data_IF_974887462724
#
_entry.id   IF_974887462724
#
_cell.length_a   1.000
_cell.length_b   1.000
_cell.length_c   1.000
_cell.angle_alpha   90.00
_cell.angle_beta   90.00
_cell.angle_gamma   90.00
#
_symmetry.space_group_name_H-M   'P 1'
#
loop_
_entity.id
_entity.type
_entity.pdbx_description
1 polymer ?
#
# COMPACT_ATOMS: atom_id res chain seq x y z
N UNK A 1 1.20 35.30 -46.02
CA UNK A 1 1.78 34.28 -44.68
C UNK A 1 1.18 33.68 -43.81
N UNK A 2 0.38 32.25 -44.09
CA UNK A 2 -0.10 32.00 -42.74
C UNK A 2 0.80 30.70 -42.54
N UNK A 3 1.43 30.53 -41.42
CA UNK A 3 1.75 29.31 -41.08
C UNK A 3 0.96 28.70 -39.50
N UNK A 4 0.34 27.64 -39.97
CA UNK A 4 0.63 26.28 -39.00
C UNK A 4 1.02 26.20 -38.11
N UNK A 5 0.18 26.62 -36.84
CA UNK A 5 0.30 26.15 -35.47
C UNK A 5 -0.64 24.84 -35.44
N UNK A 6 -0.38 24.09 -35.79
CA UNK A 6 -1.72 22.19 -35.64
C UNK A 6 -0.46 21.21 -35.76
N UNK A 7 0.38 21.05 -34.66
CA UNK A 7 0.70 19.66 -34.40
C UNK A 7 1.59 20.37 -32.72
N UNK A 8 0.98 20.25 -32.21
CA UNK A 8 1.36 19.62 -30.83
C UNK A 8 0.34 19.26 -29.70
N UNK A 9 -0.78 18.93 -30.27
CA UNK A 9 -1.58 18.14 -29.30
C UNK A 9 -1.83 16.97 -29.37
N UNK A 10 -1.17 16.34 -29.93
CA UNK A 10 -1.55 14.53 -30.04
C UNK A 10 -1.17 13.96 -29.91
N UNK A 11 0.00 13.73 -28.84
CA UNK A 11 0.88 13.05 -28.08
C UNK A 11 0.80 12.84 -26.47
N UNK A 12 -0.06 13.02 -26.34
CA UNK A 12 -0.64 12.56 -24.18
C UNK A 12 -1.47 11.71 -24.62
N UNK A 13 -1.90 11.19 -25.19
CA UNK A 13 -2.67 10.15 -25.17
C UNK A 13 -2.24 8.51 -25.16
N UNK A 14 -1.19 8.75 -24.91
CA UNK A 14 -0.86 6.89 -24.74
C UNK A 14 0.07 6.56 -23.57
N UNK A 15 -0.97 5.45 -23.43
CA UNK A 15 -0.39 4.74 -21.63
C UNK A 15 -1.21 5.22 -20.42
N UNK A 16 -2.33 5.12 -20.84
CA UNK A 16 -3.39 4.69 -19.64
C UNK A 16 -2.87 3.13 -19.29
N UNK A 17 -2.06 2.87 -18.96
CA UNK A 17 -2.02 1.23 -18.60
C UNK A 17 -3.05 1.64 -17.32
N UNK A 18 -4.26 0.98 -16.71
CA UNK A 18 -5.11 1.00 -15.57
C UNK A 18 -4.39 1.12 -14.41
N UNK A 19 -4.42 2.46 -14.27
CA UNK A 19 -3.86 2.17 -12.44
C UNK A 19 -4.22 1.49 -11.57
N UNK A 20 -3.60 0.34 -11.37
CA UNK A 20 -3.78 -0.51 -10.15
C UNK A 20 -4.41 0.70 -8.98
N UNK A 21 -5.69 -0.03 -8.41
CA UNK A 21 -5.97 1.05 -7.30
C UNK A 21 -6.37 0.02 -5.92
N UNK A 22 -6.51 0.32 -5.07
CA UNK A 22 -6.13 -0.24 -3.71
C UNK A 22 -6.79 0.15 -2.61
N UNK A 23 -7.80 -0.30 -1.80
CA UNK A 23 -8.23 -0.07 -0.73
C UNK A 23 -7.27 -0.07 0.41
N UNK A 24 -7.13 0.47 1.58
CA UNK A 24 -6.60 -0.24 2.94
C UNK A 24 -7.42 -0.05 3.73
N UNK A 25 -8.03 -1.03 4.53
CA UNK A 25 -8.35 -0.61 5.81
C UNK A 25 -7.58 -1.06 6.91
N UNK A 26 -7.15 -0.15 8.15
CA UNK A 26 -6.74 -0.73 9.65
C UNK A 26 -7.39 -0.49 10.64
N UNK A 27 -7.15 -1.74 11.13
CA UNK A 27 -8.17 -2.46 12.06
C UNK A 27 -6.94 -2.69 13.15
N UNK A 28 -7.77 -1.59 14.27
CA UNK A 28 -6.88 -1.14 15.99
C UNK A 28 -7.21 -2.81 16.38
N UNK A 29 -6.59 -3.65 16.91
CA UNK A 29 -6.75 -5.18 17.68
C UNK A 29 -6.76 -4.75 18.98
N UNK A 30 -7.99 -5.47 20.05
CA UNK A 30 -8.19 -5.40 21.24
C UNK A 30 -7.00 -5.97 21.67
N UNK A 31 -6.00 -5.47 22.84
CA UNK A 31 -5.02 -6.11 23.76
C UNK A 31 -5.28 -7.43 23.97
N UNK A 32 -4.10 -8.49 23.26
CA UNK A 32 -4.65 -9.73 23.84
C UNK A 32 -5.28 -10.68 22.62
N UNK A 33 -5.85 -9.87 22.03
CA UNK A 33 -6.80 -10.66 20.61
C UNK A 33 -6.13 -11.05 19.43
N UNK A 34 -4.40 -10.47 19.82
CA UNK A 34 -4.04 -10.59 17.73
C UNK A 34 -4.47 -12.13 17.66
N UNK A 35 -3.55 -12.75 18.33
CA UNK A 35 -3.81 -14.30 17.28
C UNK A 35 -5.29 -14.55 16.82
N UNK A 36 -6.55 -14.43 17.67
CA UNK A 36 -7.66 -14.29 17.05
C UNK A 36 -8.04 -13.47 15.53
N UNK A 37 -7.62 -11.95 16.14
CA UNK A 37 -7.81 -11.23 14.90
C UNK A 37 -7.23 -11.50 13.46
N UNK A 38 -5.85 -12.18 13.92
CA UNK A 38 -5.21 -13.13 12.29
C UNK A 38 -5.84 -13.89 11.67
N UNK A 39 -6.54 -14.42 12.75
CA UNK A 39 -6.74 -16.05 12.70
C UNK A 39 -8.07 -16.09 11.65
N UNK A 40 -9.06 -14.76 12.08
CA UNK A 40 -10.33 -14.36 11.35
C UNK A 40 -9.72 -13.76 10.22
N UNK A 41 -8.95 -12.93 10.02
CA UNK A 41 -8.82 -11.71 8.91
C UNK A 41 -7.80 -12.83 7.59
N UNK A 42 -6.88 -13.66 7.79
CA UNK A 42 -6.61 -14.67 7.61
C UNK A 42 -7.49 -15.99 6.53
N UNK A 43 -7.99 -16.46 7.65
CA UNK A 43 -9.53 -17.02 7.07
C UNK A 43 -10.34 -15.90 6.17
N UNK A 44 -10.54 -14.96 6.07
CA UNK A 44 -11.89 -14.00 5.48
C UNK A 44 -11.30 -13.71 3.87
N UNK A 45 -9.66 -13.69 3.97
CA UNK A 45 -8.91 -13.34 2.42
C UNK A 45 -9.74 -13.78 1.65
N UNK A 46 -9.39 -15.14 1.54
CA UNK A 46 -10.13 -15.49 0.09
C UNK A 46 -11.44 -16.14 -0.12
N UNK A 47 -12.10 -15.61 0.75
CA UNK A 47 -13.52 -15.53 0.31
C UNK A 47 -13.74 -13.97 0.14
N UNK A 48 -13.51 -13.29 0.79
CA UNK A 48 -13.07 -11.33 -0.04
C UNK A 48 -13.06 -11.59 -1.23
N UNK A 49 -11.85 -12.52 -1.77
CA UNK A 49 -11.17 -12.37 -3.08
C UNK A 49 -12.22 -12.76 -3.92
N UNK A 50 -12.71 -14.26 -3.77
CA UNK A 50 -13.88 -14.55 -4.44
C UNK A 50 -15.33 -14.18 -4.98
N UNK A 51 -15.51 -13.03 -3.40
CA UNK A 51 -16.36 -12.50 -4.00
C UNK A 51 -16.50 -11.05 -4.87
N UNK A 52 -15.07 -10.25 -4.28
CA UNK A 52 -14.65 -8.90 -4.95
C UNK A 52 -13.75 -8.82 -6.42
N UNK A 53 -13.43 -10.23 -6.60
CA UNK A 53 -11.91 -10.10 -7.20
C UNK A 53 -10.99 -9.43 -6.86
N UNK A 54 -10.59 -8.64 -6.13
CA UNK A 54 -9.50 -8.40 -5.52
C UNK A 54 -8.46 -8.95 -5.07
N UNK A 55 -7.43 -8.73 -5.06
CA UNK A 55 -5.99 -9.28 -4.63
C UNK A 55 -6.14 -8.86 -2.82
N UNK A 56 -5.47 -9.81 -1.93
CA UNK A 56 -6.04 -9.18 -0.61
C UNK A 56 -4.61 -10.18 -0.52
N UNK A 57 -3.68 -8.24 0.72
CA UNK A 57 -3.27 -8.89 1.46
C UNK A 57 -3.27 -8.49 3.12
N UNK A 58 -3.00 -9.04 3.82
CA UNK A 58 -3.13 -9.00 5.13
C UNK A 58 -1.93 -9.51 6.61
N UNK A 59 -1.78 -8.03 6.84
CA UNK A 59 -0.74 -7.89 7.73
C UNK A 59 -0.93 -7.57 8.88
N UNK A 60 0.11 -7.34 9.99
CA UNK A 60 -0.12 -6.74 11.39
C UNK A 60 1.21 -5.72 11.22
N UNK A 61 0.79 -4.84 11.64
CA UNK A 61 2.49 -3.63 12.05
C UNK A 61 2.56 -3.87 13.83
N UNK A 62 3.28 -3.01 14.55
CA UNK A 62 4.05 -3.57 15.61
C UNK A 62 3.17 -2.52 16.34
N UNK A 63 2.06 -1.79 16.09
CA UNK A 63 1.21 -1.04 17.23
C UNK A 63 -0.28 -2.13 17.40
N UNK A 64 -0.13 -3.14 16.60
CA UNK A 64 -1.24 -4.77 16.23
C UNK A 64 -2.19 -3.88 15.87
N UNK A 65 -1.94 -3.10 14.71
CA UNK A 65 -2.98 -2.47 13.76
C UNK A 65 -2.74 -3.95 12.72
N UNK A 66 -4.39 -4.17 12.38
CA UNK A 66 -4.18 -5.03 11.32
C UNK A 66 -4.24 -4.00 10.00
N UNK A 67 -3.15 -4.32 8.80
CA UNK A 67 -3.29 -3.90 7.75
C UNK A 67 -4.31 -4.78 6.55
N UNK A 68 -5.44 -4.62 6.13
CA UNK A 68 -6.22 -5.13 5.08
C UNK A 68 -6.27 -4.42 3.68
N UNK A 69 -5.95 -4.90 3.10
CA UNK A 69 -5.42 -3.93 1.84
C UNK A 69 -5.65 -5.32 0.68
N UNK A 70 -6.60 -4.15 -0.41
CA UNK A 70 -7.18 -5.04 -1.90
C UNK A 70 -7.16 -4.52 -2.46
N UNK A 71 -6.52 -5.00 -3.15
CA UNK A 71 -6.00 -4.42 -4.77
C UNK A 71 -6.71 -5.05 -5.85
N UNK A 72 -7.20 -3.68 -6.56
CA UNK A 72 -8.24 -4.07 -8.27
C UNK A 72 -7.22 -3.76 -9.41
N UNK A 73 -7.42 -4.15 -10.40
CA UNK A 73 -7.11 -3.56 -11.73
C UNK A 73 -7.17 -2.70 -12.36
N UNK A 74 -8.03 -1.75 -11.73
CA UNK A 74 -8.51 -0.65 -11.85
C UNK A 74 -10.05 -0.07 -10.88
N UNK A 75 -10.22 1.46 -11.41
CA UNK A 75 -11.19 1.53 -10.41
C UNK A 75 -12.94 1.29 -10.72
N UNK A 76 -12.72 0.14 -12.34
CA UNK A 76 -14.09 0.06 -12.43
C UNK A 76 -14.48 -1.36 -11.83
N UNK A 77 -13.37 -2.21 -11.98
CA UNK A 77 -12.66 -3.21 -11.23
C UNK A 77 -13.26 -2.97 -9.44
N UNK A 78 -13.07 -2.38 -9.08
CA UNK A 78 -12.93 -1.88 -7.74
C UNK A 78 -14.56 -1.53 -7.34
N UNK A 79 -15.20 -0.78 -8.21
CA UNK A 79 -17.02 -0.56 -8.13
C UNK A 79 -17.42 -1.78 -8.29
N UNK A 80 -17.29 -2.94 -9.00
CA UNK A 80 -17.75 -3.87 -9.30
C UNK A 80 -17.59 -4.53 -8.30
N UNK A 81 -16.22 -4.90 -7.58
CA UNK A 81 -16.10 -5.44 -6.38
C UNK A 81 -16.93 -5.10 -4.79
N UNK A 82 -17.23 -4.00 -5.38
CA UNK A 82 -18.23 -3.21 -4.41
C UNK A 82 -19.55 -3.68 -4.38
N UNK A 83 -19.71 -3.59 -5.32
CA UNK A 83 -21.40 -4.06 -5.83
C UNK A 83 -21.59 -5.64 -5.74
N UNK A 84 -20.62 -6.31 -5.71
CA UNK A 84 -20.69 -7.52 -5.61
C UNK A 84 -20.46 -8.41 -4.08
N UNK A 85 -20.07 -7.36 -3.64
CA UNK A 85 -20.27 -7.25 -2.21
C UNK A 85 -21.53 -7.16 -0.99
N UNK A 86 -22.02 -6.10 -2.15
CA UNK A 86 -23.25 -5.56 -1.52
C UNK A 86 -24.63 -6.63 -1.89
N UNK A 87 -24.25 -7.16 -3.07
CA UNK A 87 -25.18 -8.28 -3.65
C UNK A 87 -25.20 -9.89 -3.09
N UNK A 88 -24.00 -9.70 -1.84
CA UNK A 88 -23.44 -11.62 -1.95
C UNK A 88 -24.69 -11.93 -1.35
N UNK A 89 -24.42 -12.96 -1.33
CA UNK A 89 -25.80 -14.94 -0.72
C UNK A 89 -24.66 -15.75 -0.71
N UNK A 90 -23.17 -15.34 -0.79
CA UNK A 90 -22.30 -16.46 -0.54
C UNK A 90 -22.42 -17.25 0.70
N UNK A 91 -22.62 -18.55 0.44
CA UNK A 91 -22.69 -19.56 1.91
C UNK A 91 -21.13 -19.08 2.85
N UNK A 92 -20.49 -19.57 2.44
CA UNK A 92 -18.92 -19.28 2.74
C UNK A 92 -18.93 -17.90 3.65
N UNK A 93 -19.04 -16.93 3.16
CA UNK A 93 -19.39 -15.49 4.06
C UNK A 93 -19.94 -15.62 5.14
N UNK A 94 -21.46 -16.26 4.84
CA UNK A 94 -22.27 -16.54 6.04
C UNK A 94 -21.92 -17.30 7.11
N UNK A 95 -21.18 -18.42 6.60
CA UNK A 95 -20.56 -19.64 7.21
C UNK A 95 -19.15 -18.86 8.53
N UNK A 96 -18.64 -17.56 7.87
CA UNK A 96 -17.42 -17.02 8.42
C UNK A 96 -17.86 -16.11 9.63
N UNK A 97 -18.68 -15.39 9.19
CA UNK A 97 -19.67 -14.75 9.86
C UNK A 97 -20.10 -15.28 11.56
N UNK A 98 -20.88 -16.40 11.39
CA UNK A 98 -21.32 -17.56 12.05
C UNK A 98 -20.21 -17.79 12.71
N UNK A 99 -19.01 -18.40 12.22
CA UNK A 99 -17.67 -19.28 12.73
C UNK A 99 -17.56 -17.83 13.96
N UNK A 100 -16.84 -16.60 13.24
CA UNK A 100 -16.47 -15.28 13.88
C UNK A 100 -17.64 -14.14 14.35
N UNK A 101 -18.41 -14.88 15.51
CA UNK A 101 -19.59 -13.51 15.53
C UNK A 101 -18.56 -12.60 16.84
N UNK A 102 -20.06 -11.39 16.24
CA UNK A 102 -19.39 -10.33 17.04
C UNK A 102 -19.41 -10.28 18.39
N UNK A 103 -18.45 -9.62 18.68
CA UNK A 103 -18.21 -10.09 20.53
C UNK A 103 -18.23 -8.29 21.14
N UNK A 104 -18.70 -8.45 22.75
CA UNK A 104 -18.67 -7.43 22.70
C UNK A 104 -18.01 -7.67 24.20
N UNK A 105 -16.42 -6.74 24.38
CA UNK A 105 -15.96 -5.78 23.19
C UNK A 105 -15.08 -6.50 22.14
N UNK A 106 -15.21 -5.87 20.78
CA UNK A 106 -14.94 -6.11 19.80
C UNK A 106 -13.59 -6.81 19.22
N UNK A 107 -12.99 -7.94 18.98
CA UNK A 107 -11.62 -7.93 18.78
C UNK A 107 -10.95 -7.40 17.91
N UNK A 108 -11.55 -6.19 17.15
CA UNK A 108 -10.42 -5.21 16.40
C UNK A 108 -11.87 -4.31 15.87
N UNK A 109 -11.50 -2.96 15.90
CA UNK A 109 -12.20 -1.85 15.25
C UNK A 109 -11.00 -1.36 14.28
N UNK A 110 -12.36 -0.67 13.19
CA UNK A 110 -11.76 0.18 12.21
C UNK A 110 -11.38 1.66 12.68
N UNK A 111 -9.98 1.50 12.58
CA UNK A 111 -9.10 2.93 13.08
C UNK A 111 -9.14 4.00 11.35
N UNK A 112 -8.95 3.41 10.58
CA UNK A 112 -9.24 4.28 9.06
C UNK A 112 -8.99 3.15 8.28
N UNK A 113 -9.53 4.05 7.03
CA UNK A 113 -9.63 3.34 5.66
C UNK A 113 -9.66 4.47 4.53
N UNK A 114 -8.96 4.54 3.32
CA UNK A 114 -8.68 4.74 2.37
C UNK A 114 -8.06 4.38 1.27
N UNK A 115 -8.32 4.91 0.10
CA UNK A 115 -7.99 4.07 -0.91
C UNK A 115 -6.89 4.56 -1.44
N UNK A 116 -6.09 3.93 -2.66
CA UNK A 116 -4.27 4.22 -3.21
C UNK A 116 -4.86 4.48 -4.81
N UNK A 117 -4.10 4.85 -5.39
CA UNK A 117 -3.22 5.16 -6.69
C UNK A 117 -1.91 4.01 -6.47
N UNK A 118 -1.41 2.99 -7.37
CA UNK A 118 -0.36 2.19 -7.47
C UNK A 118 0.28 2.87 -8.33
N UNK A 119 1.40 3.66 -7.51
CA UNK A 119 2.26 4.46 -8.57
C UNK A 119 3.59 3.11 -9.41
N UNK A 120 3.98 2.82 -8.32
CA UNK A 120 4.59 1.25 -8.03
C UNK A 120 4.49 0.12 -7.82
N UNK A 121 4.24 -0.77 -8.23
CA UNK A 121 3.98 -2.00 -7.18
C UNK A 121 5.58 -3.22 -7.74
N UNK A 122 5.52 -3.79 -6.68
CA UNK A 122 6.55 -4.63 -6.85
C UNK A 122 6.12 -6.28 -6.52
N UNK A 123 6.90 -6.77 -7.49
CA UNK A 123 6.81 -8.20 -8.03
C UNK A 123 7.25 -9.41 -6.82
N UNK A 124 7.21 -9.54 -5.70
CA UNK A 124 7.99 -10.27 -5.03
C UNK A 124 7.42 -11.09 -4.58
N UNK A 125 6.98 -12.28 -4.25
CA UNK A 125 5.57 -13.42 -4.40
C UNK A 125 6.16 -13.79 -3.20
N UNK A 126 7.73 -13.40 -2.24
CA UNK A 126 8.25 -14.07 -0.87
C UNK A 126 8.01 -12.85 0.14
N UNK A 127 7.40 -11.43 -0.14
CA UNK A 127 8.19 -10.58 0.65
C UNK A 127 7.10 -10.86 2.10
N UNK A 128 7.65 -11.31 2.99
CA UNK A 128 6.60 -11.62 4.33
C UNK A 128 6.51 -10.57 5.02
N UNK A 129 7.83 -9.27 5.34
CA UNK A 129 7.92 -8.30 5.69
C UNK A 129 7.91 -7.03 5.13
N UNK A 130 7.68 -5.73 5.80
CA UNK A 130 7.84 -4.48 5.27
C UNK A 130 7.53 -3.39 5.89
N UNK A 131 8.81 -2.14 5.73
CA UNK A 131 8.76 -1.08 6.14
C UNK A 131 8.38 -0.12 5.49
N UNK A 132 7.11 0.45 5.68
CA UNK A 132 5.97 1.32 4.92
C UNK A 132 6.32 3.02 5.78
N UNK A 133 6.74 3.98 4.88
CA UNK A 133 6.86 5.35 5.10
C UNK A 133 6.02 5.65 4.62
N UNK A 134 5.15 6.25 5.81
CA UNK A 134 4.02 7.43 4.85
C UNK A 134 4.45 8.82 4.55
N UNK A 135 4.40 9.73 3.84
CA UNK A 135 4.74 10.98 3.90
C UNK A 135 3.76 11.57 3.51
N UNK A 136 3.26 12.86 4.43
CA UNK A 136 2.17 13.78 4.36
C UNK A 136 3.13 15.20 2.84
N UNK A 137 2.54 15.25 1.92
CA UNK A 137 2.95 16.23 1.22
C UNK A 137 1.98 17.47 1.61
N UNK A 138 2.79 18.33 1.06
CA UNK A 138 2.34 19.77 1.68
C UNK A 138 0.94 19.77 0.37
N UNK A 139 0.10 21.03 0.67
CA UNK A 139 -0.75 20.84 -0.77
C UNK A 139 -0.02 21.61 -1.87
N UNK A 140 -0.76 20.66 -3.09
CA UNK A 140 -0.19 20.51 -4.48
C UNK A 140 1.11 19.98 -4.44
N UNK A 141 1.95 19.24 -3.53
CA UNK A 141 3.08 19.14 -3.81
C UNK A 141 2.87 17.28 -4.03
N UNK A 142 2.18 16.57 -3.79
CA UNK A 142 2.34 15.53 -3.81
C UNK A 142 2.51 14.85 -5.27
N UNK A 143 2.62 15.55 -6.38
CA UNK A 143 3.19 14.70 -7.69
C UNK A 143 4.47 15.05 -7.44
N UNK A 144 5.26 16.11 -6.70
CA UNK A 144 6.82 16.22 -6.47
C UNK A 144 7.20 15.02 -5.56
N UNK A 145 6.41 14.60 -4.33
CA UNK A 145 6.90 14.22 -3.40
C UNK A 145 6.88 12.36 -4.69
N UNK A 146 5.93 11.95 -5.33
CA UNK A 146 6.07 10.94 -5.78
C UNK A 146 7.34 10.78 -7.04
N UNK A 147 7.44 12.00 -7.65
CA UNK A 147 9.20 11.90 -8.13
C UNK A 147 9.80 11.95 -7.25
N UNK A 148 10.21 12.48 -6.11
CA UNK A 148 11.17 12.96 -5.29
C UNK A 148 11.10 10.54 -4.84
N UNK A 149 10.22 10.53 -4.25
CA UNK A 149 10.32 9.11 -3.79
C UNK A 149 11.11 8.07 -5.01
N UNK A 150 10.25 8.23 -6.33
CA UNK A 150 10.97 7.02 -7.74
C UNK A 150 12.54 7.67 -8.05
N UNK A 151 12.92 8.73 -7.00
CA UNK A 151 14.03 9.07 -7.28
C UNK A 151 15.12 8.22 -6.89
N UNK A 152 14.48 7.15 -5.91
CA UNK A 152 14.88 6.15 -4.63
C UNK A 152 15.15 5.19 -4.94
N UNK A 153 14.04 4.95 -6.22
CA UNK A 153 13.74 3.30 -6.63
C UNK A 153 14.89 2.53 -6.61
N UNK A 154 15.58 2.93 -7.77
CA UNK A 154 16.77 2.34 -8.57
C UNK A 154 17.85 2.09 -7.26
N UNK A 155 18.12 3.17 -6.86
CA UNK A 155 19.39 3.26 -5.19
C UNK A 155 18.70 2.23 -4.59
N UNK A 156 17.86 2.03 -4.31
CA UNK A 156 17.21 1.19 -3.15
C UNK A 156 17.23 -0.20 -3.62
N UNK A 157 16.73 -0.53 -4.75
CA UNK A 157 16.81 -1.61 -5.43
C UNK A 157 17.94 -2.46 -5.73
N UNK A 158 19.15 -1.26 -5.94
CA UNK A 158 20.69 -1.72 -5.88
C UNK A 158 21.12 -2.12 -4.74
N UNK A 159 20.44 -1.63 -3.78
CA UNK A 159 20.55 -2.02 -2.09
C UNK A 159 20.10 -3.75 -2.03
N UNK A 160 19.45 -4.29 -2.56
CA UNK A 160 18.67 -5.38 -2.52
C UNK A 160 16.59 -5.00 -1.57
N UNK A 161 16.42 -3.90 -1.81
CA UNK A 161 15.18 -3.40 -1.63
C UNK A 161 14.23 -3.66 -2.45
N UNK A 162 13.20 -4.26 -2.13
CA UNK A 162 12.06 -4.35 -2.79
C UNK A 162 10.80 -3.41 -3.31
N UNK A 163 10.32 -2.33 -3.70
CA UNK A 163 10.10 -1.30 -3.62
C UNK A 163 8.55 -0.97 -4.30
N UNK A 164 7.13 -0.53 -3.43
CA UNK A 164 6.31 -0.22 -3.88
C UNK A 164 6.10 1.07 -3.35
N UNK A 165 5.10 1.88 -4.19
CA UNK A 165 5.05 3.65 -4.26
C UNK A 165 3.65 3.54 -4.31
N UNK A 166 2.84 3.98 -3.24
CA UNK A 166 1.21 4.37 -3.51
C UNK A 166 0.78 5.67 -3.41
N UNK A 167 0.01 6.27 -3.81
CA UNK A 167 -0.81 7.60 -2.77
C UNK A 167 -2.44 7.79 -3.01
N UNK A 168 -2.55 8.66 -1.88
CA UNK A 168 -4.07 8.49 -1.47
C UNK A 168 -4.52 9.55 -2.49
N UNK A 169 -5.72 9.90 -1.96
CA UNK A 169 -6.46 11.20 -2.31
C UNK A 169 -6.05 12.92 -1.37
N UNK A 170 -5.82 12.03 0.10
CA UNK A 170 -5.57 13.44 1.09
C UNK A 170 -4.51 13.91 0.75
N UNK A 171 -3.33 13.19 -0.14
CA UNK A 171 -2.01 13.81 -0.62
C UNK A 171 -0.87 13.28 -0.05
N UNK A 172 -0.89 11.78 0.85
CA UNK A 172 -0.17 10.96 1.56
C UNK A 172 0.45 10.48 0.07
N UNK A 173 1.66 10.23 0.71
CA UNK A 173 2.31 9.10 -0.54
C UNK A 173 2.86 7.92 0.37
N UNK A 174 2.92 6.51 0.12
CA UNK A 174 3.37 5.82 0.91
C UNK A 174 4.61 4.80 -0.04
N UNK A 175 5.59 4.83 0.72
CA UNK A 175 6.42 4.12 0.00
C UNK A 175 6.78 3.07 1.03
N UNK A 176 7.08 1.64 0.19
CA UNK A 176 7.14 0.57 1.11
C UNK A 176 8.43 0.02 0.00
N UNK A 177 9.14 -0.42 1.40
CA UNK A 177 10.29 -1.58 0.94
C UNK A 177 10.13 -2.66 1.71
N UNK A 178 9.92 -3.78 1.11
CA UNK A 178 9.49 -5.78 1.20
C UNK A 178 10.60 -6.41 1.01
N UNK A 179 10.56 -7.56 1.84
CA UNK A 179 11.56 -8.22 2.00
C UNK A 179 11.32 -9.32 2.97
N UNK A 180 11.49 -10.68 2.35
CA UNK A 180 11.65 -11.71 2.64
C UNK A 180 11.36 -11.98 4.34
N UNK A 181 12.19 -11.43 5.02
CA UNK A 181 12.32 -11.71 6.51
C UNK A 181 12.89 -10.46 7.10
N UNK A 182 12.42 -10.33 8.47
CA UNK A 182 13.39 -9.35 9.29
C UNK A 182 14.33 -9.08 9.38
N UNK A 183 15.59 -10.25 9.22
CA UNK A 183 16.81 -9.86 9.20
C UNK A 183 17.54 -9.37 7.97
N UNK A 184 16.70 -9.90 6.62
CA UNK A 184 16.89 -9.08 5.56
C UNK A 184 16.55 -7.85 5.27
N UNK A 185 15.92 -7.25 5.65
CA UNK A 185 15.66 -5.86 6.67
C UNK A 185 16.21 -5.24 7.25
N UNK A 186 16.64 -5.85 8.48
CA UNK A 186 17.65 -5.35 9.09
C UNK A 186 19.43 -5.07 8.49
N UNK A 187 19.74 -5.83 7.69
CA UNK A 187 20.95 -5.83 6.43
C UNK A 187 20.77 -5.05 5.61
N UNK A 188 19.31 -4.55 4.88
CA UNK A 188 19.40 -3.58 4.21
C UNK A 188 19.35 -2.22 4.62
N UNK A 189 18.86 -2.24 6.38
CA UNK A 189 18.96 -0.86 6.44
C UNK A 189 20.07 -0.31 7.06
N UNK A 190 21.18 -1.22 7.58
CA UNK A 190 22.42 -1.00 7.82
C UNK A 190 23.65 -0.86 6.49
N UNK A 191 23.02 -1.15 5.03
CA UNK A 191 23.24 -0.98 4.19
C UNK A 191 22.86 -0.36 3.45
N UNK A 192 21.98 0.19 3.25
CA UNK A 192 20.78 2.06 3.43
C UNK A 192 21.98 3.52 4.13
N UNK A 193 21.78 2.77 5.49
CA UNK A 193 21.96 3.98 6.49
C UNK A 193 23.79 4.37 6.02
N UNK A 194 24.69 3.79 5.04
CA UNK A 194 26.27 3.42 4.66
C UNK A 194 26.20 3.93 3.80
N UNK A 195 25.08 4.14 2.85
CA UNK A 195 25.20 4.21 1.38
C UNK A 195 25.50 5.48 0.94
N UNK A 196 26.80 5.40 -0.06
CA UNK A 196 27.20 7.17 -0.22
C UNK A 196 26.00 7.80 -1.26
N UNK A 197 25.36 6.83 -2.20
CA UNK A 197 24.41 7.27 -3.23
C UNK A 197 22.90 7.42 -2.34
N UNK A 198 22.41 6.91 -1.40
CA UNK A 198 21.11 7.14 -0.54
C UNK A 198 21.68 8.37 0.26
N UNK A 199 22.73 8.37 0.83
CA UNK A 199 22.97 9.94 0.99
C UNK A 199 23.14 11.27 0.76
N UNK A 200 23.92 11.30 -0.80
CA UNK A 200 23.95 12.34 -1.53
C UNK A 200 22.46 12.64 -2.28
N UNK A 201 21.48 11.53 -2.40
CA UNK A 201 20.25 12.03 -2.95
C UNK A 201 19.52 12.76 -1.82
N UNK A 202 19.61 12.37 -0.90
CA UNK A 202 18.98 12.92 0.20
C UNK A 202 19.47 14.41 0.13
N UNK A 203 20.74 14.67 0.08
CA UNK A 203 20.91 16.10 -0.20
C UNK A 203 20.35 16.72 -0.91
N UNK A 204 20.47 16.07 -2.10
CA UNK A 204 19.71 16.82 -3.24
C UNK A 204 18.44 16.79 -3.06
N UNK A 205 17.44 16.64 -2.09
CA UNK A 205 16.14 16.69 -1.81
C UNK A 205 16.07 17.65 -0.74
N UNK A 206 16.74 17.53 0.17
CA UNK A 206 16.76 18.70 1.44
C UNK A 206 16.50 20.37 0.60
N UNK A 207 15.79 20.95 0.61
CA UNK A 207 15.06 22.34 0.26
C UNK A 207 14.96 22.96 1.44
N UNK A 208 14.96 24.18 1.70
CA UNK A 208 14.64 24.96 2.55
C UNK A 208 13.10 24.51 2.94
N UNK A 209 12.12 24.56 2.53
CA UNK A 209 11.05 24.30 2.26
C UNK A 209 11.14 22.81 1.75
N UNK A 210 10.56 21.63 2.44
CA UNK A 210 10.10 20.10 1.76
C UNK A 210 9.00 20.18 1.56
N UNK A 211 8.97 19.23 0.55
CA UNK A 211 7.71 18.64 -0.20
C UNK A 211 7.11 18.43 0.41
N UNK A 212 6.82 17.40 1.79
CA UNK A 212 6.40 16.53 2.31
C UNK A 212 7.47 16.27 3.59
N UNK A 213 6.57 15.99 4.63
CA UNK A 213 7.16 15.46 5.99
C UNK A 213 6.50 13.62 6.19
N UNK A 214 7.33 13.07 6.99
CA UNK A 214 7.08 11.37 7.03
C UNK A 214 6.59 11.72 8.14
N UNK A 215 5.32 11.05 8.54
CA UNK A 215 4.37 11.30 9.40
C UNK A 215 4.53 10.16 10.21
N UNK A 216 4.85 8.81 9.22
CA UNK A 216 4.46 7.70 10.15
C UNK A 216 5.78 6.55 9.99
N UNK A 217 5.91 5.19 10.17
CA UNK A 217 6.52 4.57 9.81
C UNK A 217 6.06 3.35 10.72
N UNK A 218 5.63 2.29 9.38
CA UNK A 218 5.12 1.31 9.78
C UNK A 218 5.91 -0.13 9.50
N UNK A 219 6.13 -1.29 10.55
CA UNK A 219 6.59 -2.51 10.60
C UNK A 219 5.70 -3.35 10.43
N UNK A 220 5.28 -3.84 9.56
CA UNK A 220 4.10 -4.89 8.94
C UNK A 220 4.81 -6.54 8.58
N UNK A 221 4.27 -7.79 9.05
CA UNK A 221 4.63 -8.78 8.88
C UNK A 221 3.33 -9.14 8.36
N UNK A 222 3.66 -9.70 6.79
CA UNK A 222 2.60 -9.76 6.30
C UNK A 222 1.78 -12.02 6.62
N UNK A 223 0.64 -11.97 6.86
CA UNK A 223 0.10 -13.37 6.82
C UNK A 223 -0.62 -13.83 5.60
N UNK A 224 -1.41 -12.92 4.71
CA UNK A 224 -2.03 -12.89 3.36
C UNK A 224 -1.05 -12.46 2.38
N UNK A 225 -0.40 -12.98 1.47
CA UNK A 225 -0.32 -12.33 0.16
C UNK A 225 -0.93 -12.65 -1.25
N UNK A 226 -1.11 -11.98 -1.99
CA UNK A 226 -1.94 -12.44 -3.51
C UNK A 226 -0.70 -13.51 -3.99
#
# INVERSE_FOLDING_TARGET
>A
MKKIYALAFSLLFTLSAAAEVGTVSLWQVTPGKNQEAIARTTAFAPIMEEITGAQISVGMDQFNTIHWVQVYEDWEAWGKGGDALGQNNSEKFAEHIAKYPRTTPPIMTLADRFELNLVKMNSTDNANVSWITQWDSRQGQQQTTIANAMQFVPVHEKLGGNIAISADNLGNVYYANSFENWADMGRWIEVANASKDVATLWASLLTEEPVAEAVKHYRVRWFVQP
#
